data_IF_317258824388
#
_entry.id   IF_317258824388
#
_cell.length_a   1.000
_cell.length_b   1.000
_cell.length_c   1.000
_cell.angle_alpha   90.00
_cell.angle_beta   90.00
_cell.angle_gamma   90.00
#
_symmetry.space_group_name_H-M   'P 1'
#
loop_
_entity.id
_entity.type
_entity.pdbx_description
1 polymer ?
#
# COMPACT_ATOMS: atom_id res chain seq x y z
N UNK A 1 10.59 12.76 28.63
CA UNK A 1 9.60 12.09 27.88
C UNK A 1 8.58 12.34 27.03
N UNK A 2 8.67 11.37 26.21
CA UNK A 2 8.20 11.43 24.73
C UNK A 2 6.77 11.36 25.38
N UNK A 3 5.78 12.50 25.10
CA UNK A 3 4.25 12.51 25.15
C UNK A 3 3.50 12.41 23.99
N UNK A 4 2.92 10.75 24.51
CA UNK A 4 1.89 10.38 23.35
C UNK A 4 0.40 10.97 23.34
N UNK A 5 -0.12 11.22 22.53
CA UNK A 5 -1.56 11.96 22.17
C UNK A 5 -2.23 10.92 21.36
N UNK A 6 -3.31 10.70 21.83
CA UNK A 6 -4.28 9.96 20.63
C UNK A 6 -5.60 10.58 20.14
N UNK A 7 -5.95 10.72 19.14
CA UNK A 7 -7.05 11.84 18.41
C UNK A 7 -7.63 10.85 17.76
N UNK A 8 -8.83 11.14 17.98
CA UNK A 8 -10.30 10.11 17.11
C UNK A 8 -10.89 11.24 16.22
N UNK A 9 -10.22 11.25 14.88
CA UNK A 9 -11.02 12.23 14.24
C UNK A 9 -12.25 11.66 13.40
N UNK A 10 -13.15 12.52 13.06
CA UNK A 10 -14.74 12.37 12.60
C UNK A 10 -14.52 12.91 11.60
N UNK A 11 -15.45 12.42 10.32
CA UNK A 11 -15.75 12.88 9.20
C UNK A 11 -16.15 14.27 9.74
N UNK A 12 -15.94 15.78 8.81
CA UNK A 12 -17.05 16.66 9.05
C UNK A 12 -18.50 16.37 8.54
N UNK A 13 -18.73 17.47 9.16
CA UNK A 13 -20.55 17.29 9.82
C UNK A 13 -21.23 15.89 10.03
N UNK A 14 -19.95 14.83 10.76
CA UNK A 14 -21.00 13.69 10.95
C UNK A 14 -22.01 13.86 11.72
N UNK A 15 -22.98 13.84 11.43
CA UNK A 15 -24.17 13.72 12.38
C UNK A 15 -23.86 12.73 13.37
N UNK A 16 -24.63 13.05 14.34
CA UNK A 16 -24.36 11.51 15.72
C UNK A 16 -25.35 10.54 15.70
N UNK A 17 -26.41 10.56 14.31
CA UNK A 17 -27.35 9.31 14.47
C UNK A 17 -27.27 9.24 12.67
N UNK A 18 -26.38 9.28 11.71
CA UNK A 18 -26.69 8.48 10.32
C UNK A 18 -26.71 6.93 10.55
N UNK A 19 -27.87 6.33 10.20
CA UNK A 19 -27.84 4.99 9.59
C UNK A 19 -26.54 4.19 9.19
N UNK A 20 -25.44 3.03 10.24
CA UNK A 20 -24.07 2.29 9.84
C UNK A 20 -24.23 1.89 8.63
N UNK A 21 -23.60 3.02 7.69
CA UNK A 21 -23.32 2.89 6.49
C UNK A 21 -21.99 1.81 6.26
N UNK A 22 -22.57 0.51 5.61
CA UNK A 22 -21.40 -0.88 4.87
C UNK A 22 -21.26 0.29 3.61
N UNK A 23 -19.28 -0.18 3.54
CA UNK A 23 -19.01 0.26 1.74
C UNK A 23 -18.41 -1.31 1.52
N UNK A 24 -19.30 -1.71 0.81
CA UNK A 24 -18.98 -3.43 0.05
C UNK A 24 -17.72 -2.92 -0.63
N UNK A 25 -16.84 -3.87 -0.13
CA UNK A 25 -15.59 -4.05 -0.80
C UNK A 25 -15.75 -4.30 -2.12
N UNK A 26 -14.99 -3.98 -3.29
CA UNK A 26 -14.93 -4.50 -4.89
C UNK A 26 -14.29 -6.08 -4.90
N UNK A 27 -14.78 -7.02 -5.72
CA UNK A 27 -13.89 -8.21 -6.32
C UNK A 27 -12.85 -7.90 -6.35
N UNK A 28 -12.22 -7.22 -7.18
CA UNK A 28 -10.59 -7.23 -6.94
C UNK A 28 -9.96 -6.66 -5.63
N UNK A 29 -10.94 -6.07 -4.64
CA UNK A 29 -10.41 -5.47 -3.33
C UNK A 29 -10.38 -6.51 -2.33
N UNK A 30 -10.90 -7.87 -2.57
CA UNK A 30 -10.65 -9.05 -2.11
C UNK A 30 -8.87 -9.92 -2.70
N UNK A 31 -8.96 -9.47 -3.79
CA UNK A 31 -7.70 -9.75 -4.02
C UNK A 31 -6.13 -9.36 -3.91
N UNK A 32 -6.53 -7.84 -2.94
CA UNK A 32 -5.51 -7.47 -2.46
C UNK A 32 -4.86 -7.90 -1.42
N UNK A 33 -3.42 -7.70 -0.97
CA UNK A 33 -2.62 -8.33 -0.11
C UNK A 33 -3.70 -7.70 1.66
N UNK A 34 -3.63 -8.75 2.37
CA UNK A 34 -4.60 -8.43 3.57
C UNK A 34 -3.34 -7.71 4.33
N UNK A 35 -2.73 -6.52 4.37
CA UNK A 35 -1.42 -6.20 4.84
C UNK A 35 -2.03 -4.58 5.04
N UNK A 36 -1.31 -3.46 6.13
CA UNK A 36 -1.17 -2.03 5.72
C UNK A 36 -0.23 -1.90 4.66
N UNK A 37 -0.63 -1.17 3.65
CA UNK A 37 0.34 -0.32 3.15
C UNK A 37 0.48 0.85 3.56
N UNK A 38 2.11 0.98 3.97
CA UNK A 38 2.57 2.10 4.75
C UNK A 38 3.18 3.35 4.00
N UNK A 39 2.73 4.53 4.13
CA UNK A 39 3.89 5.77 3.76
C UNK A 39 4.37 6.90 4.64
N UNK A 40 5.59 6.87 4.71
CA UNK A 40 6.32 7.46 5.50
C UNK A 40 6.56 9.07 4.70
N UNK A 41 6.50 10.17 5.26
CA UNK A 41 6.93 10.89 4.80
C UNK A 41 7.20 12.06 5.49
N UNK A 42 8.71 12.49 5.49
CA UNK A 42 9.49 13.53 6.03
C UNK A 42 9.84 15.01 5.98
N UNK A 43 9.42 15.86 6.63
CA UNK A 43 8.94 17.28 6.38
C UNK A 43 10.45 18.18 7.31
N UNK A 44 10.69 19.10 6.86
CA UNK A 44 11.10 19.83 7.43
C UNK A 44 10.12 21.08 8.26
N UNK A 45 10.24 21.22 9.61
CA UNK A 45 9.28 22.07 10.16
C UNK A 45 10.04 23.09 10.87
N UNK A 46 10.22 24.67 10.59
CA UNK A 46 10.67 25.65 11.07
C UNK A 46 10.13 25.86 12.35
N UNK A 47 11.29 25.98 13.49
CA UNK A 47 10.83 26.47 14.49
C UNK A 47 9.67 27.42 15.07
N UNK A 48 9.45 28.58 14.28
CA UNK A 48 8.11 30.01 14.41
C UNK A 48 6.70 28.85 14.09
N UNK A 49 6.59 27.53 13.74
CA UNK A 49 5.50 26.82 13.59
C UNK A 49 5.16 26.10 15.01
N UNK A 50 4.21 26.51 15.62
CA UNK A 50 3.60 25.88 16.63
C UNK A 50 3.02 24.16 16.82
N UNK A 51 3.85 23.45 17.23
CA UNK A 51 3.19 21.81 16.90
C UNK A 51 1.74 22.00 17.75
N UNK A 52 1.13 22.36 18.47
CA UNK A 52 0.12 22.27 18.48
C UNK A 52 -1.41 22.70 17.16
N UNK A 53 -0.86 23.86 16.87
CA UNK A 53 -1.40 24.31 15.39
C UNK A 53 -1.06 23.75 14.30
N UNK A 54 0.20 22.95 14.49
CA UNK A 54 0.33 21.94 12.94
C UNK A 54 -0.90 20.95 13.52
N UNK A 55 -0.64 20.38 14.78
CA UNK A 55 -2.17 19.26 15.20
C UNK A 55 -3.38 19.36 14.54
N UNK A 56 -3.61 20.76 15.04
CA UNK A 56 -4.83 21.01 14.72
C UNK A 56 -5.39 21.19 13.10
N UNK A 57 -4.39 21.57 12.49
CA UNK A 57 -4.78 21.94 11.18
C UNK A 57 -4.69 20.74 10.75
N UNK A 58 -3.83 19.62 10.90
CA UNK A 58 -3.89 18.26 10.24
C UNK A 58 -5.25 17.54 10.73
N UNK A 59 -5.52 17.64 11.59
CA UNK A 59 -7.21 17.18 12.34
C UNK A 59 -8.13 17.78 11.55
N UNK A 60 -8.03 19.34 11.27
CA UNK A 60 -9.23 20.23 10.36
C UNK A 60 -8.81 19.23 9.05
N UNK A 61 -7.79 19.07 8.69
CA UNK A 61 -7.58 18.95 7.03
C UNK A 61 -8.43 17.33 7.01
N UNK A 62 -7.78 16.83 8.02
CA UNK A 62 -8.21 15.20 7.80
C UNK A 62 -9.95 14.94 8.32
N UNK A 63 -10.56 15.91 8.99
CA UNK A 63 -11.94 15.64 8.95
C UNK A 63 -12.50 15.91 7.92
N UNK A 64 -12.14 17.44 6.94
CA UNK A 64 -13.20 17.08 5.35
C UNK A 64 -12.57 16.04 4.62
N UNK A 65 -11.23 15.52 5.01
CA UNK A 65 -10.79 14.59 3.75
C UNK A 65 -11.77 12.69 4.22
N UNK A 66 -12.13 13.00 5.55
CA UNK A 66 -13.09 12.08 5.89
C UNK A 66 -14.85 12.01 5.22
N UNK A 67 -14.67 13.50 5.69
CA UNK A 67 -16.30 13.90 4.60
C UNK A 67 -16.46 13.10 3.20
N UNK A 68 -15.18 13.47 2.32
CA UNK A 68 -15.14 13.75 0.70
C UNK A 68 -14.77 11.38 0.96
N UNK A 69 -13.99 10.92 1.51
CA UNK A 69 -14.02 9.51 1.42
C UNK A 69 -14.30 8.91 2.95
N UNK A 70 -15.11 8.91 3.32
CA UNK A 70 -16.20 7.88 4.29
C UNK A 70 -15.15 6.71 4.56
N UNK A 71 -15.36 5.85 3.81
CA UNK A 71 -14.62 4.86 3.98
C UNK A 71 -13.29 4.27 4.33
N UNK A 72 -12.56 5.33 4.55
CA UNK A 72 -11.20 5.72 5.61
C UNK A 72 -11.32 6.10 7.13
N UNK A 73 -12.87 6.22 7.77
CA UNK A 73 -13.21 6.52 9.14
C UNK A 73 -13.97 5.25 9.48
N UNK A 74 -14.22 3.93 8.40
CA UNK A 74 -14.94 3.04 8.72
C UNK A 74 -13.40 1.32 9.49
N UNK A 75 -14.16 0.74 9.75
CA UNK A 75 -13.61 -0.58 9.90
C UNK A 75 -13.96 -1.65 9.28
N UNK A 76 -13.15 -2.75 9.12
CA UNK A 76 -13.64 -4.14 8.24
C UNK A 76 -14.51 -4.80 9.23
N UNK A 77 -15.28 -5.27 8.73
CA UNK A 77 -16.19 -6.36 9.21
C UNK A 77 -15.92 -7.38 9.41
N UNK A 78 -16.31 -8.37 10.36
CA UNK A 78 -15.76 -9.41 10.26
C UNK A 78 -16.26 -10.91 8.95
N UNK A 79 -16.58 -10.29 8.24
CA UNK A 79 -16.79 -11.89 7.59
C UNK A 79 -15.70 -12.03 6.49
N UNK A 80 -15.11 -13.35 6.88
CA UNK A 80 -14.16 -14.23 6.34
C UNK A 80 -13.30 -13.68 5.86
N UNK A 81 -12.24 -13.22 6.36
CA UNK A 81 -11.00 -12.68 5.91
C UNK A 81 -9.93 -13.27 7.25
N UNK A 82 -9.08 -14.64 6.04
CA UNK A 82 -8.16 -15.20 6.70
C UNK A 82 -7.08 -14.23 6.28
N UNK A 83 -5.69 -13.70 7.26
CA UNK A 83 -5.11 -13.26 6.85
C UNK A 83 -4.28 -14.20 6.06
N UNK A 84 -3.96 -13.68 4.23
CA UNK A 84 -2.35 -14.10 3.88
C UNK A 84 -1.57 -13.76 4.69
N UNK A 85 -1.04 -14.86 5.62
CA UNK A 85 0.13 -14.46 6.96
C UNK A 85 0.98 -14.19 6.00
N UNK A 86 1.51 -12.75 5.28
CA UNK A 86 2.37 -12.18 5.15
C UNK A 86 2.17 -11.95 6.65
N UNK A 87 3.20 -12.53 7.77
CA UNK A 87 3.21 -12.21 9.11
C UNK A 87 3.67 -10.82 9.52
N UNK A 88 3.21 -9.89 9.76
CA UNK A 88 3.54 -8.74 9.14
C UNK A 88 4.66 -8.63 10.51
N UNK A 89 5.08 -9.11 11.11
CA UNK A 89 6.49 -9.89 12.05
C UNK A 89 7.78 -10.04 10.92
N UNK A 90 6.92 -10.98 9.82
CA UNK A 90 8.10 -11.42 8.78
C UNK A 90 7.98 -9.91 7.90
N UNK A 91 7.34 -9.42 7.76
CA UNK A 91 7.27 -8.44 6.51
C UNK A 91 7.55 -6.88 7.01
N UNK A 92 7.50 -6.42 8.48
CA UNK A 92 8.01 -5.54 8.90
C UNK A 92 8.98 -5.53 9.58
N UNK A 93 9.63 -4.01 9.97
CA UNK A 93 10.98 -4.65 10.96
C UNK A 93 10.24 -4.43 12.05
N UNK A 94 10.95 -4.96 13.49
CA UNK A 94 10.62 -5.39 15.05
C UNK A 94 10.05 -3.51 15.15
N UNK A 95 11.09 -2.58 14.67
CA UNK A 95 10.44 -1.41 15.21
C UNK A 95 8.61 -0.73 14.73
N UNK A 96 8.98 -1.68 13.78
CA UNK A 96 7.15 -1.27 13.18
C UNK A 96 6.09 -2.22 13.44
N UNK A 97 6.31 -3.38 13.97
CA UNK A 97 5.53 -4.45 14.68
C UNK A 97 5.17 -4.09 16.00
N UNK A 98 6.00 -3.46 16.92
CA UNK A 98 5.79 -2.86 18.62
C UNK A 98 4.90 -1.29 18.70
N UNK A 99 4.47 -1.37 19.89
CA UNK A 99 4.20 -0.21 20.56
C UNK A 99 4.69 1.36 20.05
N UNK A 100 5.81 1.07 19.42
CA UNK A 100 6.88 2.46 19.19
C UNK A 100 6.21 3.38 17.97
N UNK A 101 5.15 2.91 17.01
CA UNK A 101 4.94 2.70 15.67
C UNK A 101 3.79 2.80 15.52
N UNK A 102 2.60 3.78 16.07
CA UNK A 102 1.16 3.38 15.89
C UNK A 102 0.44 2.98 14.75
N UNK A 103 0.82 3.09 13.75
CA UNK A 103 0.42 2.67 12.47
C UNK A 103 0.55 1.38 12.68
N UNK A 104 -0.84 0.85 12.27
CA UNK A 104 -1.05 -0.55 12.54
C UNK A 104 -0.13 -1.64 12.04
N UNK A 105 0.88 -2.05 12.66
CA UNK A 105 1.79 -3.41 12.37
C UNK A 105 1.41 -4.70 12.31
N UNK A 106 0.29 -4.67 13.01
CA UNK A 106 -0.16 -5.93 14.30
C UNK A 106 -1.49 -6.46 12.82
N UNK A 107 -0.92 -7.49 12.69
CA UNK A 107 -1.70 -8.12 11.61
C UNK A 107 -3.40 -8.43 11.58
N UNK A 108 -4.17 -8.28 10.13
CA UNK A 108 -5.10 -7.80 10.18
C UNK A 108 -6.23 -8.58 10.40
N UNK A 109 -5.53 -9.86 11.62
CA UNK A 109 -6.72 -10.95 11.43
C UNK A 109 -7.82 -10.75 12.78
N UNK A 110 -7.70 -9.47 13.40
CA UNK A 110 -8.96 -8.90 13.89
C UNK A 110 -10.12 -8.50 13.54
N UNK A 111 -11.15 -8.52 14.79
CA UNK A 111 -12.60 -8.05 14.12
C UNK A 111 -12.50 -6.26 14.25
N UNK A 112 -12.96 -5.50 13.38
CA UNK A 112 -12.88 -3.88 13.49
C UNK A 112 -12.07 -3.39 13.68
N UNK A 113 -10.61 -3.55 12.77
CA UNK A 113 -9.95 -3.14 12.32
C UNK A 113 -9.87 -1.90 11.81
N UNK A 114 -9.78 -0.67 11.66
CA UNK A 114 -9.50 0.75 11.49
C UNK A 114 -9.03 0.39 9.72
N UNK A 115 -9.65 0.75 9.27
CA UNK A 115 -9.52 1.17 7.16
C UNK A 115 -7.67 1.68 7.14
N UNK A 116 -7.78 2.64 8.39
CA UNK A 116 -6.58 3.67 7.97
C UNK A 116 -6.80 4.38 9.46
N UNK A 117 -4.65 4.64 9.79
CA UNK A 117 -4.82 5.54 10.62
C UNK A 117 -2.97 6.40 9.99
N UNK A 118 -3.16 7.39 10.84
CA UNK A 118 -2.17 8.43 10.77
C UNK A 118 -1.40 7.98 11.92
N UNK A 119 -0.03 8.79 11.88
CA UNK A 119 0.63 9.26 13.07
C UNK A 119 1.54 10.43 12.64
N UNK A 120 1.83 11.38 13.68
CA UNK A 120 2.29 12.83 13.69
C UNK A 120 3.78 12.36 14.88
N UNK A 121 5.05 12.08 14.27
CA UNK A 121 6.00 12.47 15.52
C UNK A 121 6.92 13.61 14.89
N UNK A 122 6.68 14.60 15.91
CA UNK A 122 7.32 15.82 15.82
C UNK A 122 8.98 15.09 16.16
N UNK A 123 10.26 15.55 15.80
CA UNK A 123 11.41 15.81 15.94
C UNK A 123 12.10 17.02 15.93
N UNK A 124 13.68 16.98 16.43
CA UNK A 124 13.87 18.37 15.94
C UNK A 124 14.36 18.82 14.73
N UNK A 125 13.98 19.88 14.58
CA UNK A 125 13.79 21.03 13.22
C UNK A 125 12.89 19.89 12.29
N UNK A 126 12.01 18.92 12.26
CA UNK A 126 11.11 18.57 11.30
C UNK A 126 9.95 17.71 12.04
N UNK A 127 8.97 17.25 11.25
CA UNK A 127 8.19 16.81 11.55
C UNK A 127 7.81 15.15 10.66
N UNK A 128 7.43 13.81 11.16
CA UNK A 128 7.32 13.03 10.43
C UNK A 128 5.68 12.86 10.34
N UNK A 129 5.17 12.26 8.98
CA UNK A 129 4.19 12.25 9.35
C UNK A 129 4.00 10.55 8.21
N UNK A 130 3.61 9.31 9.42
CA UNK A 130 3.49 7.92 8.76
C UNK A 130 1.99 8.17 8.49
N UNK A 131 1.80 6.77 7.49
CA UNK A 131 0.17 6.62 7.00
C UNK A 131 0.17 5.11 6.97
N UNK A 132 -1.11 4.84 7.40
CA UNK A 132 -1.33 3.80 6.88
C UNK A 132 -2.70 3.08 6.19
N UNK A 133 -2.75 2.31 5.38
CA UNK A 133 -4.09 2.20 5.09
C UNK A 133 -4.29 0.76 4.57
N UNK A 134 -5.16 -0.42 4.57
CA UNK A 134 -5.44 -1.25 4.18
C UNK A 134 -5.20 -1.74 3.23
N UNK A 135 -4.73 -2.65 2.59
CA UNK A 135 -4.16 -2.77 1.08
C UNK A 135 -5.60 -2.96 0.27
N UNK A 136 -6.62 -3.68 0.90
CA UNK A 136 -8.22 -3.88 0.20
C UNK A 136 -9.12 -2.50 0.59
N UNK A 137 -7.96 -1.21 0.40
CA UNK A 137 -9.43 0.38 0.25
C UNK A 137 -8.25 0.42 -0.59
N UNK A 138 -6.95 0.47 -0.39
CA UNK A 138 -5.84 1.60 -1.07
C UNK A 138 -5.23 0.92 -1.67
N UNK A 139 -4.57 1.15 -2.84
CA UNK A 139 -3.23 0.51 -3.76
C UNK A 139 -2.24 2.00 -3.35
N UNK A 140 -1.16 1.82 -4.48
CA UNK A 140 0.02 2.53 -4.30
C UNK A 140 -0.59 4.01 -4.87
N UNK A 141 -1.36 4.15 -6.03
CA UNK A 141 -1.63 5.46 -6.78
C UNK A 141 -3.15 6.03 -5.90
N UNK A 142 -3.95 5.33 -5.32
CA UNK A 142 -4.64 5.20 -4.30
C UNK A 142 -4.59 6.13 -3.44
N UNK A 143 -3.03 6.38 -2.79
CA UNK A 143 -2.38 7.25 -1.91
C UNK A 143 -2.18 8.44 -2.76
N UNK A 144 -2.02 8.67 -3.63
CA UNK A 144 -1.83 10.04 -4.33
C UNK A 144 -3.47 10.80 -4.27
N UNK A 145 -4.49 10.16 -3.95
CA UNK A 145 -5.74 11.02 -3.74
C UNK A 145 -5.98 11.64 -2.18
N UNK A 146 -4.83 11.02 -1.20
CA UNK A 146 -4.79 11.59 -0.25
C UNK A 146 -3.73 12.91 -0.30
N UNK A 147 -3.29 13.75 -1.83
CA UNK A 147 -3.60 14.84 -1.90
C UNK A 147 -4.32 15.69 -1.37
N UNK A 148 -5.44 14.98 -1.18
CA UNK A 148 -7.04 16.25 -0.63
C UNK A 148 -6.30 16.54 1.13
N UNK A 149 -5.66 15.33 1.74
CA UNK A 149 -5.44 15.44 3.36
C UNK A 149 -4.65 16.64 3.14
N UNK A 150 -3.06 16.90 2.18
CA UNK A 150 -2.32 18.07 2.31
C UNK A 150 -3.28 19.37 1.92
N UNK A 151 -4.16 19.25 0.75
CA UNK A 151 -4.81 20.33 0.33
C UNK A 151 -5.36 21.13 1.35
N UNK A 152 -6.64 20.45 1.95
CA UNK A 152 -7.32 20.83 3.01
C UNK A 152 -6.60 21.54 4.62
N UNK A 153 -5.68 20.36 4.78
CA UNK A 153 -4.66 21.01 5.67
C UNK A 153 -3.91 22.41 5.60
N UNK A 154 -3.58 22.52 4.20
CA UNK A 154 -3.38 23.89 3.83
C UNK A 154 -4.23 24.70 4.06
N UNK A 155 -5.63 24.35 3.05
CA UNK A 155 -6.65 25.86 3.71
C UNK A 155 -6.79 25.62 5.26
N UNK A 156 -6.91 25.11 6.10
CA UNK A 156 -7.15 25.11 7.42
C UNK A 156 -6.00 26.27 7.95
N UNK A 157 -4.37 25.93 7.20
CA UNK A 157 -3.37 26.45 7.52
C UNK A 157 -3.20 28.38 7.59
N UNK A 158 -4.27 28.57 6.56
CA UNK A 158 -4.28 29.25 6.15
C UNK A 158 -5.20 30.06 6.39
N UNK A 159 -6.34 29.76 7.34
CA UNK A 159 -7.88 30.28 8.19
C UNK A 159 -8.31 30.38 7.45
N UNK A 160 -8.54 29.44 6.00
CA UNK A 160 -9.68 29.73 5.23
C UNK A 160 -10.64 28.52 5.46
N UNK A 161 -11.82 28.91 5.22
CA UNK A 161 -13.31 28.25 5.17
C UNK A 161 -12.78 26.86 4.20
N UNK A 162 -13.16 25.93 5.01
CA UNK A 162 -13.70 24.00 4.42
C UNK A 162 -14.76 23.97 3.29
N UNK A 163 -15.51 24.39 4.20
CA UNK A 163 -17.03 24.32 3.52
C UNK A 163 -17.28 24.72 1.86
N UNK A 164 -16.12 25.93 1.55
CA UNK A 164 -16.21 26.13 0.48
C UNK A 164 -15.47 25.19 -0.33
N UNK A 165 -14.94 24.59 -0.07
CA UNK A 165 -13.54 23.56 -1.08
C UNK A 165 -14.08 22.43 -0.86
N UNK A 166 -14.90 21.82 -1.97
CA UNK A 166 -14.98 19.71 -2.44
C UNK A 166 -14.61 20.04 -3.31
N UNK A 167 -13.41 19.12 -2.85
CA UNK A 167 -12.87 17.88 -3.90
C UNK A 167 -13.59 17.55 -5.41
N UNK A 168 -13.34 18.00 -6.18
CA UNK A 168 -14.46 17.68 -7.49
C UNK A 168 -15.04 16.01 -7.16
N UNK A 169 -15.86 15.67 -6.38
CA UNK A 169 -15.96 14.22 -6.35
C UNK A 169 -16.19 13.47 -7.58
N UNK A 170 -15.88 14.00 -8.96
CA UNK A 170 -16.18 13.58 -10.25
C UNK A 170 -14.47 12.81 -10.25
N UNK A 171 -13.53 13.24 -9.69
CA UNK A 171 -12.19 13.08 -9.36
C UNK A 171 -11.55 11.86 -8.87
N UNK A 172 -12.88 10.88 -8.07
CA UNK A 172 -13.49 10.21 -7.25
C UNK A 172 -13.77 8.90 -8.19
N UNK A 173 -12.54 7.89 -8.78
CA UNK A 173 -12.83 6.71 -9.77
C UNK A 173 -13.90 5.99 -8.86
N UNK A 174 -15.20 5.60 -9.30
CA UNK A 174 -16.24 4.78 -8.51
C UNK A 174 -15.56 3.31 -8.56
N UNK A 175 -15.22 2.73 -7.41
CA UNK A 175 -15.47 1.53 -7.15
C UNK A 175 -16.24 0.54 -7.70
N UNK A 176 -17.51 0.75 -8.31
CA UNK A 176 -17.81 -0.38 -9.22
C UNK A 176 -17.53 -0.26 -10.37
N UNK A 177 -16.55 -0.02 -10.64
CA UNK A 177 -15.77 -0.44 -11.94
C UNK A 177 -14.88 -1.46 -11.78
N UNK A 178 -14.43 -2.00 -10.85
CA UNK A 178 -13.63 -3.29 -9.92
C UNK A 178 -14.76 -4.52 -9.67
N UNK A 179 -16.37 -3.82 -9.97
CA UNK A 179 -16.57 -5.45 -9.29
C UNK A 179 -17.86 -5.57 -10.83
N UNK A 180 -18.54 -7.11 -10.75
CA UNK A 180 -19.43 -7.25 -11.52
C UNK A 180 -20.77 -6.26 -11.17
N UNK A 181 -21.58 -5.97 -11.59
CA UNK A 181 -22.54 -5.51 -11.12
C UNK A 181 -23.83 -6.08 -10.28
N UNK A 182 -23.37 -7.83 -11.10
CA UNK A 182 -24.47 -8.76 -11.04
C UNK A 182 -23.11 -10.17 -10.19
N UNK A 183 -23.62 -10.57 -9.44
CA UNK A 183 -22.51 -11.65 -8.81
C UNK A 183 -23.13 -12.92 -10.03
N UNK A 184 -21.87 -13.56 -10.33
CA UNK A 184 -22.03 -14.41 -11.91
C UNK A 184 -22.02 -15.96 -11.17
N UNK A 185 -22.58 -16.47 -11.36
CA UNK A 185 -22.39 -18.00 -11.36
C UNK A 185 -21.68 -19.03 -12.20
N UNK A 186 -20.58 -19.07 -12.14
CA UNK A 186 -19.44 -19.68 -13.33
C UNK A 186 -19.62 -21.18 -13.16
N UNK A 187 -20.19 -22.04 -14.15
CA UNK A 187 -19.22 -23.49 -13.94
C UNK A 187 -18.14 -23.55 -13.69
N UNK A 188 -17.64 -25.14 -12.84
CA UNK A 188 -16.08 -25.43 -12.80
C UNK A 188 -15.49 -25.34 -14.24
N UNK A 189 -15.91 -25.66 -15.47
CA UNK A 189 -15.22 -25.69 -16.37
C UNK A 189 -14.67 -24.21 -17.18
N UNK A 190 -16.23 -23.16 -16.94
CA UNK A 190 -15.67 -21.77 -16.91
C UNK A 190 -14.46 -21.12 -16.12
N UNK A 191 -14.83 -21.26 -15.00
CA UNK A 191 -14.04 -21.20 -14.20
C UNK A 191 -12.15 -21.75 -14.00
N UNK A 192 -11.60 -23.01 -14.71
CA UNK A 192 -10.87 -23.32 -15.19
C UNK A 192 -10.31 -22.41 -16.03
N UNK A 193 -11.27 -22.13 -17.29
CA UNK A 193 -10.68 -21.46 -18.53
C UNK A 193 -10.60 -20.35 -18.48
N UNK A 194 -10.79 -19.34 -17.19
CA UNK A 194 -10.61 -18.08 -16.78
C UNK A 194 -9.20 -18.11 -16.02
N UNK A 195 -9.19 -19.17 -15.09
CA UNK A 195 -7.80 -19.32 -13.94
C UNK A 195 -6.63 -19.67 -14.80
N UNK A 196 -6.91 -20.30 -16.16
CA UNK A 196 -4.89 -20.76 -16.89
C UNK A 196 -5.00 -19.25 -17.77
N UNK A 197 -5.67 -18.37 -17.40
CA UNK A 197 -5.07 -16.55 -18.05
C UNK A 197 -4.46 -15.85 -16.59
N UNK A 198 -4.71 -16.35 -15.57
CA UNK A 198 -3.98 -15.86 -14.29
C UNK A 198 -3.21 -16.45 -13.41
N UNK A 199 -2.24 -17.00 -13.92
CA UNK A 199 -1.29 -18.05 -13.75
C UNK A 199 -0.61 -17.90 -12.07
N UNK A 200 -0.37 -16.46 -11.96
CA UNK A 200 0.04 -16.02 -10.87
C UNK A 200 -1.36 -15.50 -9.97
N UNK A 201 -2.29 -16.11 -9.83
CA UNK A 201 -3.72 -16.01 -9.13
C UNK A 201 -3.99 -17.54 -8.72
N UNK A 202 -4.10 -17.66 -7.41
CA UNK A 202 -5.01 -19.13 -7.32
C UNK A 202 -5.79 -19.05 -5.86
N UNK A 203 -6.90 -18.99 -6.77
CA UNK A 203 -8.70 -19.43 -5.85
C UNK A 203 -8.36 -20.64 -4.99
N UNK A 204 -8.66 -20.45 -4.04
CA UNK A 204 -8.75 -21.95 -3.37
C UNK A 204 -9.95 -22.19 -2.08
N UNK A 205 -10.27 -23.18 -1.86
CA UNK A 205 -11.43 -23.24 -1.15
C UNK A 205 -11.45 -23.48 0.34
N UNK A 206 -9.66 -23.80 0.18
CA UNK A 206 -9.18 -23.91 1.99
C UNK A 206 -7.86 -23.10 2.29
N UNK A 207 -7.41 -23.40 3.67
CA UNK A 207 -6.25 -22.59 4.02
C UNK A 207 -4.96 -23.42 3.20
N UNK A 208 -3.88 -22.36 2.64
CA UNK A 208 -2.62 -23.41 2.38
C UNK A 208 -2.05 -24.51 3.13
N UNK A 209 -1.92 -25.97 2.34
CA UNK A 209 -1.30 -26.91 3.12
C UNK A 209 0.32 -26.24 3.66
N UNK A 210 0.87 -27.12 4.94
CA UNK A 210 2.36 -26.58 5.84
C UNK A 210 3.00 -27.01 4.42
N UNK A 211 3.67 -26.30 4.25
CA UNK A 211 5.13 -26.95 3.92
C UNK A 211 5.63 -28.43 4.79
N UNK A 212 6.23 -28.74 3.85
CA UNK A 212 6.35 -30.09 4.66
C UNK A 212 7.73 -29.98 5.62
N UNK A 213 7.69 -31.31 6.82
CA UNK A 213 8.44 -30.95 7.70
C UNK A 213 9.78 -31.23 8.02
N UNK A 214 9.74 -31.61 6.70
CA UNK A 214 11.45 -32.04 5.83
C UNK A 214 12.10 -30.62 5.35
N UNK A 215 11.14 -29.62 5.05
CA UNK A 215 11.21 -28.59 4.52
C UNK A 215 12.31 -27.66 4.96
N UNK A 216 13.36 -27.33 3.53
CA UNK A 216 14.78 -26.56 3.92
C UNK A 216 14.29 -25.58 3.19
N UNK A 217 14.99 -23.86 3.13
CA UNK A 217 14.77 -23.23 2.86
C UNK A 217 15.97 -23.29 1.94
N UNK A 218 16.06 -22.79 0.53
CA UNK A 218 17.05 -23.00 -0.62
C UNK A 218 18.21 -22.00 0.09
N UNK A 219 19.40 -22.93 0.46
CA UNK A 219 20.65 -21.85 1.21
C UNK A 219 21.56 -21.33 -0.13
N UNK A 220 21.58 -20.37 -0.64
CA UNK A 220 22.44 -19.44 -1.50
C UNK A 220 22.08 -19.93 -3.16
N UNK A 221 20.81 -19.53 -3.75
CA UNK A 221 20.94 -19.14 -4.96
C UNK A 221 21.25 -17.74 -5.19
N UNK A 222 21.85 -17.89 -5.83
CA UNK A 222 22.88 -16.04 -6.82
C UNK A 222 22.22 -15.56 -7.48
N UNK A 223 21.63 -14.61 -8.10
CA UNK A 223 21.07 -14.33 -9.06
C UNK A 223 21.86 -14.62 -10.34
N UNK A 224 23.13 -14.62 -10.36
CA UNK A 224 24.21 -14.80 -11.48
C UNK A 224 23.95 -16.57 -12.06
N UNK A 225 23.20 -17.04 -11.74
CA UNK A 225 23.36 -18.69 -12.08
C UNK A 225 21.86 -18.86 -13.11
N UNK A 226 21.17 -17.92 -13.28
CA UNK A 226 19.94 -17.74 -14.30
C UNK A 226 20.06 -16.91 -15.63
N UNK A 227 21.13 -15.95 -15.90
CA UNK A 227 20.32 -15.31 -16.90
C UNK A 227 21.76 -15.16 -17.98
N UNK A 228 23.01 -15.69 -17.60
CA UNK A 228 23.92 -15.63 -18.87
C UNK A 228 24.58 -14.28 -18.30
N UNK A 229 25.33 -13.68 -19.59
CA UNK A 229 25.76 -12.43 -19.73
C UNK A 229 24.90 -11.06 -18.87
N UNK A 230 25.03 -9.79 -18.52
CA UNK A 230 24.25 -8.85 -18.24
C UNK A 230 23.79 -8.60 -19.70
N UNK A 231 24.73 -7.96 -20.31
CA UNK A 231 25.08 -7.11 -21.22
C UNK A 231 23.45 -7.52 -22.52
N UNK A 232 23.98 -8.96 -22.79
CA UNK A 232 23.09 -9.47 -23.95
C UNK A 232 21.31 -9.85 -22.55
N UNK A 233 21.45 -10.15 -21.70
CA UNK A 233 20.22 -10.43 -20.86
C UNK A 233 19.58 -9.64 -20.10
N UNK A 234 20.00 -8.53 -20.05
CA UNK A 234 19.08 -7.08 -19.27
C UNK A 234 18.12 -6.45 -20.52
N UNK A 235 18.25 -6.55 -21.80
CA UNK A 235 17.50 -6.03 -22.62
C UNK A 235 16.20 -7.18 -22.67
N UNK A 236 16.64 -8.56 -22.97
CA UNK A 236 15.83 -9.45 -22.86
C UNK A 236 14.98 -9.68 -21.43
N UNK A 237 15.24 -9.31 -20.72
CA UNK A 237 14.43 -9.44 -19.55
C UNK A 237 13.61 -7.84 -19.52
N UNK A 238 14.24 -6.88 -19.35
CA UNK A 238 13.27 -5.56 -19.56
C UNK A 238 11.98 -5.72 -21.29
N UNK A 239 12.73 -6.34 -22.14
CA UNK A 239 11.28 -6.45 -23.25
C UNK A 239 10.33 -7.61 -22.75
N UNK A 240 10.67 -8.47 -21.64
CA UNK A 240 9.95 -9.44 -20.95
C UNK A 240 8.90 -9.11 -20.34
N UNK A 241 9.38 -8.15 -19.50
CA UNK A 241 8.17 -7.46 -18.64
C UNK A 241 7.83 -5.99 -19.54
N UNK A 242 8.14 -5.62 -20.26
CA UNK A 242 7.24 -4.81 -21.29
C UNK A 242 6.43 -5.56 -22.21
N UNK A 243 6.29 -6.53 -22.15
CA UNK A 243 5.46 -7.38 -22.92
C UNK A 243 4.11 -8.15 -21.90
N UNK A 244 4.40 -8.56 -21.10
CA UNK A 244 3.82 -8.87 -20.15
C UNK A 244 2.90 -7.80 -19.47
N UNK A 245 3.30 -6.28 -19.25
CA UNK A 245 2.73 -5.27 -18.71
C UNK A 245 1.59 -5.00 -19.97
N UNK A 246 2.38 -4.90 -21.22
CA UNK A 246 1.30 -4.60 -22.26
C UNK A 246 0.31 -5.56 -22.66
N UNK A 247 0.95 -7.20 -21.71
CA UNK A 247 -0.54 -7.57 -21.91
C UNK A 247 -1.98 -7.66 -20.99
N UNK A 248 -1.97 -6.75 -20.08
CA UNK A 248 -2.58 -6.50 -19.28
C UNK A 248 -3.82 -5.40 -20.25
N UNK A 249 -4.57 -6.01 -20.62
CA UNK A 249 -5.28 -5.06 -21.30
C UNK A 249 -7.14 -4.35 -20.32
N UNK A 250 -7.79 -4.22 -20.29
CA UNK A 250 -9.31 -3.53 -20.24
C UNK A 250 -10.20 -5.27 -20.30
N UNK A 251 -9.91 -5.94 -21.22
CA UNK A 251 -10.20 -7.42 -21.39
C UNK A 251 -10.04 -7.67 -20.30
N UNK A 252 -8.41 -8.24 -19.78
CA UNK A 252 -7.86 -9.02 -19.09
C UNK A 252 -8.25 -8.38 -17.29
N UNK A 253 -8.72 -7.38 -17.58
CA UNK A 253 -8.97 -6.41 -15.86
C UNK A 253 -10.57 -7.57 -15.97
N UNK A 254 -11.69 -6.85 -16.97
CA UNK A 254 -12.61 -7.49 -16.96
C UNK A 254 -12.74 -9.23 -17.30
N UNK A 255 -12.11 -9.76 -17.60
CA UNK A 255 -11.80 -11.01 -16.85
C UNK A 255 -11.49 -11.77 -15.98
N UNK A 256 -10.49 -10.74 -15.34
CA UNK A 256 -10.25 -11.39 -13.79
C UNK A 256 -11.12 -10.73 -12.62
N UNK A 257 -11.97 -9.89 -13.17
CA UNK A 257 -13.00 -9.13 -12.05
C UNK A 257 -13.99 -10.54 -12.08
N UNK A 258 -14.40 -11.11 -13.35
CA UNK A 258 -15.21 -12.69 -13.80
C UNK A 258 -15.02 -13.81 -12.93
N UNK A 259 -13.19 -13.63 -13.17
CA UNK A 259 -12.49 -14.86 -12.55
C UNK A 259 -13.03 -14.99 -10.82
N UNK A 260 -12.92 -13.84 -10.01
CA UNK A 260 -12.78 -13.64 -8.92
C UNK A 260 -14.33 -13.79 -8.22
N UNK A 261 -15.44 -13.27 -9.28
CA UNK A 261 -16.78 -12.74 -8.41
C UNK A 261 -17.40 -14.07 -8.50
N UNK A 262 -16.92 -15.27 -9.65
CA UNK A 262 -17.41 -16.75 -10.18
C UNK A 262 -16.28 -17.40 -9.06
N UNK A 263 -15.88 -17.20 -7.94
CA UNK A 263 -15.37 -17.50 -7.02
C UNK A 263 -16.05 -17.92 -5.47
N UNK A 264 -16.30 -19.52 -5.32
CA UNK A 264 -17.12 -19.35 -3.95
C UNK A 264 -16.59 -18.82 -2.38
N UNK A 265 -15.37 -18.61 -2.59
CA UNK A 265 -14.75 -18.49 -1.15
C UNK A 265 -13.05 -17.73 -2.02
N UNK A 266 -13.14 -16.62 -1.63
CA UNK A 266 -12.25 -15.34 -1.88
C UNK A 266 -10.65 -15.15 -0.47
N UNK A 267 -11.64 -15.87 0.88
CA UNK A 267 -11.28 -16.40 1.94
C UNK A 267 -9.88 -16.32 1.18
N UNK A 268 -9.36 -17.71 0.81
CA UNK A 268 -8.21 -17.84 0.43
C UNK A 268 -7.66 -18.07 -0.66
N UNK A 269 -8.08 -16.73 -1.76
CA UNK A 269 -7.44 -16.40 -2.41
C UNK A 269 -6.18 -16.07 -3.22
N UNK A 270 -5.06 -16.16 -3.14
CA UNK A 270 -3.61 -15.35 -2.96
C UNK A 270 -2.54 -15.34 -4.42
N UNK A 271 -2.37 -14.57 -4.32
CA UNK A 271 -1.15 -13.98 -4.92
C UNK A 271 0.08 -15.78 -5.05
N UNK A 272 0.23 -16.19 -6.51
CA UNK A 272 1.04 -17.55 -6.28
C UNK A 272 2.07 -16.67 -6.32
N UNK A 273 2.88 -16.56 -5.66
CA UNK A 273 4.38 -16.51 -5.32
C UNK A 273 5.36 -17.05 -4.37
N UNK A 274 6.13 -17.32 -4.76
CA UNK A 274 7.08 -17.89 -3.72
C UNK A 274 8.23 -16.93 -3.42
N UNK A 275 8.03 -15.49 -3.00
CA UNK A 275 8.66 -14.69 -2.27
C UNK A 275 9.63 -15.19 -1.60
N UNK A 276 9.09 -16.05 -0.89
CA UNK A 276 9.37 -16.46 0.46
C UNK A 276 10.79 -17.74 -0.37
N UNK A 277 10.53 -18.34 -0.87
CA UNK A 277 11.14 -19.35 -1.16
C UNK A 277 12.32 -19.03 -2.37
N UNK A 278 12.64 -17.77 -2.38
CA UNK A 278 14.17 -17.07 -2.63
C UNK A 278 13.76 -17.33 -4.59
N UNK A 279 12.81 -17.50 -5.19
CA UNK A 279 12.85 -17.63 -6.91
C UNK A 279 12.21 -16.42 -7.54
N UNK A 280 10.87 -15.87 -6.97
CA UNK A 280 10.22 -14.91 -7.77
C UNK A 280 10.57 -13.48 -6.79
N UNK A 281 10.71 -12.86 -7.76
CA UNK A 281 10.73 -10.93 -7.32
C UNK A 281 9.34 -10.32 -7.64
N UNK A 282 9.09 -9.22 -6.75
CA UNK A 282 7.91 -8.44 -7.01
C UNK A 282 8.38 -7.09 -6.30
N UNK A 283 8.51 -6.30 -7.89
CA UNK A 283 8.57 -4.94 -7.52
C UNK A 283 7.41 -4.18 -7.71
N UNK A 284 7.02 -3.31 -6.79
CA UNK A 284 6.11 -2.34 -6.65
C UNK A 284 6.69 -0.72 -6.85
N UNK A 285 5.82 -0.49 -8.18
CA UNK A 285 6.57 0.78 -8.58
C UNK A 285 5.64 1.85 -8.46
N UNK A 286 6.43 2.83 -7.55
CA UNK A 286 6.08 4.43 -7.09
C UNK A 286 6.68 5.29 -7.76
N UNK A 287 6.90 5.20 -8.84
CA UNK A 287 7.84 6.49 -9.64
C UNK A 287 7.08 7.30 -10.01
N UNK A 288 5.80 7.34 -10.61
CA UNK A 288 5.00 7.77 -11.02
C UNK A 288 4.08 8.97 -10.25
N UNK A 289 4.47 8.52 -8.65
CA UNK A 289 3.93 9.29 -7.65
C UNK A 289 4.13 10.36 -7.47
N UNK A 290 3.67 11.39 -7.61
CA UNK A 290 3.98 12.71 -7.34
C UNK A 290 3.94 13.55 -5.93
N UNK A 291 4.24 12.60 -5.19
CA UNK A 291 3.95 13.23 -3.32
C UNK A 291 5.11 14.05 -3.32
N UNK A 292 6.56 14.19 -3.80
CA UNK A 292 7.13 15.25 -3.27
C UNK A 292 6.98 16.93 -4.13
N UNK A 293 5.97 16.43 -5.29
CA UNK A 293 5.60 17.97 -5.80
C UNK A 293 4.43 18.70 -5.25
N UNK A 294 3.69 17.57 -4.94
CA UNK A 294 2.01 18.08 -4.29
C UNK A 294 1.22 17.74 -3.25
N UNK A 295 2.45 16.94 -1.86
CA UNK A 295 2.09 17.09 -0.89
C UNK A 295 2.61 17.98 -0.29
N UNK A 296 1.75 19.08 0.10
CA UNK A 296 1.97 20.03 1.40
C UNK A 296 1.23 19.91 2.25
N UNK A 297 1.26 19.95 3.58
CA UNK A 297 0.47 20.24 4.46
C UNK A 297 0.60 22.00 4.80
N UNK A 298 0.74 22.95 4.40
CA UNK A 298 1.11 24.23 4.92
C UNK A 298 2.48 24.47 5.99
N UNK A 299 3.59 23.43 5.82
CA UNK A 299 4.76 23.63 6.14
C UNK A 299 5.77 23.11 4.95
N UNK A 300 5.59 22.99 3.69
CA UNK A 300 6.40 22.31 2.71
C UNK A 300 6.35 21.54 2.13
N UNK A 301 7.00 21.13 1.28
CA UNK A 301 6.98 19.51 0.91
C UNK A 301 7.82 18.59 1.38
N UNK A 302 7.93 16.92 1.16
CA UNK A 302 8.44 16.33 2.07
C UNK A 302 9.60 16.39 1.07
N UNK A 303 10.68 16.28 1.97
CA UNK A 303 12.21 16.37 2.73
C UNK A 303 12.78 14.95 2.32
N UNK A 304 11.88 13.86 2.55
CA UNK A 304 12.14 12.29 1.92
C UNK A 304 10.48 11.81 2.25
N UNK A 305 10.27 10.47 1.27
CA UNK A 305 9.23 9.77 1.21
C UNK A 305 10.52 8.56 1.92
N UNK A 306 9.35 7.82 2.17
CA UNK A 306 9.86 5.92 3.08
C UNK A 306 8.58 5.20 2.42
N UNK A 307 9.29 3.74 2.42
CA UNK A 307 8.50 2.61 2.85
C UNK A 307 9.35 2.37 4.12
N UNK A 308 8.36 1.51 5.23
CA UNK A 308 9.16 0.77 5.96
C UNK A 308 10.19 -0.55 5.33
N UNK A 309 11.45 -1.11 6.15
CA UNK A 309 12.20 -2.16 5.11
C UNK A 309 11.43 -3.42 4.99
N UNK A 310 10.69 -4.62 3.78
CA UNK A 310 10.23 -5.50 4.30
C UNK A 310 11.44 -6.59 4.35
N UNK A 311 10.67 -7.18 5.78
CA UNK A 311 11.79 -8.33 6.34
C UNK A 311 11.94 -9.37 5.50
N UNK A 312 11.57 -9.28 4.35
CA UNK A 312 11.53 -10.90 3.25
C UNK A 312 12.39 -10.07 2.04
N UNK A 313 13.02 -11.58 1.01
CA UNK A 313 13.59 -11.08 -0.24
C UNK A 313 13.21 -11.50 -0.95
N UNK A 314 13.31 -10.57 -2.32
CA UNK A 314 12.93 -10.61 -3.45
C UNK A 314 11.87 -9.81 -3.44
N UNK A 315 11.52 -8.74 -2.35
CA UNK A 315 10.59 -7.76 -2.51
C UNK A 315 11.34 -6.22 -2.73
N UNK A 316 10.97 -5.15 -4.28
CA UNK A 316 11.42 -4.01 -4.33
C UNK A 316 10.39 -3.02 -3.98
N UNK A 317 10.55 -1.71 -3.83
CA UNK A 317 9.48 -0.44 -3.89
C UNK A 317 10.95 0.27 -4.62
N UNK A 318 10.34 0.85 -5.69
CA UNK A 318 10.64 1.84 -6.59
C UNK A 318 10.05 3.08 -6.56
N UNK A 319 10.63 4.42 -5.72
CA UNK A 319 10.26 5.40 -5.17
C UNK A 319 10.74 6.54 -6.38
N UNK A 320 10.05 7.54 -6.23
CA UNK A 320 10.60 8.80 -7.08
C UNK A 320 11.73 9.09 -6.27
N UNK A 321 12.54 9.69 -7.26
CA UNK A 321 13.70 10.75 -6.75
C UNK A 321 13.27 12.13 -6.24
N UNK A 322 13.26 12.74 -5.04
CA UNK A 322 13.59 14.21 -5.23
C UNK A 322 14.25 15.06 -6.16
N UNK A 323 14.91 14.81 -6.51
CA UNK A 323 15.77 15.85 -7.62
C UNK A 323 14.97 15.61 -9.25
N UNK A 324 13.97 14.85 -9.58
CA UNK A 324 13.60 14.55 -10.41
C UNK A 324 14.43 13.51 -11.31
N UNK A 325 15.56 13.35 -11.32
CA UNK A 325 16.45 12.81 -11.77
C UNK A 325 16.88 11.16 -11.16
N UNK A 326 17.05 9.99 -11.44
CA UNK A 326 16.84 8.54 -11.26
C UNK A 326 15.57 8.38 -10.20
N UNK A 327 15.77 6.87 -10.07
CA UNK A 327 14.58 6.14 -8.83
C UNK A 327 15.47 5.45 -7.67
N UNK A 328 14.47 5.38 -6.47
CA UNK A 328 15.04 4.95 -5.06
C UNK A 328 14.45 3.33 -5.42
N UNK A 329 15.65 2.70 -5.33
CA UNK A 329 15.10 0.77 -5.31
C UNK A 329 15.44 0.64 -3.62
N UNK A 330 14.94 0.06 -3.44
CA UNK A 330 14.99 -0.68 -1.64
C UNK A 330 15.21 -2.00 -1.98
N UNK A 331 16.41 -2.49 -1.48
CA UNK A 331 16.59 -4.35 -2.16
C UNK A 331 17.94 -4.62 -1.03
N UNK A 332 17.89 -5.78 -0.80
CA UNK A 332 18.82 -6.37 0.01
C UNK A 332 19.92 -7.11 -0.85
N UNK A 333 20.79 -6.47 -1.62
CA UNK A 333 21.83 -6.65 -2.17
C UNK A 333 23.41 -6.23 -1.82
N UNK A 334 23.48 -5.83 -1.18
CA UNK A 334 24.54 -4.79 -0.48
C UNK A 334 25.82 -5.07 -0.66
N UNK A 335 26.11 -6.22 -0.17
CA UNK A 335 27.06 -7.12 -0.72
C UNK A 335 27.52 -7.62 -2.06
N UNK A 336 26.60 -7.44 -3.25
CA UNK A 336 26.92 -7.07 -4.80
C UNK A 336 27.55 -6.39 -5.36
N UNK A 337 28.73 -6.64 -5.66
CA UNK A 337 29.81 -5.54 -6.64
C UNK A 337 29.32 -5.40 -7.52
N UNK A 338 28.47 -6.24 -8.45
CA UNK A 338 28.17 -5.79 -9.75
C UNK A 338 27.20 -4.73 -9.55
N UNK A 339 26.04 -5.11 -8.41
CA UNK A 339 24.75 -4.36 -8.53
C UNK A 339 25.38 -2.68 -7.76
N UNK A 340 26.61 -2.79 -6.73
CA UNK A 340 27.10 -1.69 -6.35
C UNK A 340 27.39 -0.40 -8.01
N UNK A 341 27.78 -1.06 -8.84
CA UNK A 341 28.20 0.19 -9.77
C UNK A 341 27.41 0.64 -10.46
N UNK A 342 26.06 0.43 -10.51
CA UNK A 342 24.35 0.72 -10.76
C UNK A 342 23.94 2.07 -9.46
N UNK A 343 24.03 1.13 -8.59
CA UNK A 343 23.23 1.51 -7.69
C UNK A 343 24.32 2.31 -6.32
N UNK A 344 23.88 3.38 -5.31
CA UNK A 344 24.23 3.90 -4.52
C UNK A 344 23.77 3.51 -3.09
N UNK A 345 24.19 3.01 -2.08
CA UNK A 345 23.55 2.32 -1.28
C UNK A 345 23.43 3.44 -0.21
N UNK A 346 22.10 3.98 0.39
CA UNK A 346 21.46 5.38 1.20
C UNK A 346 20.81 4.44 2.50
N UNK A 347 21.53 3.97 3.48
CA UNK A 347 21.00 4.09 4.75
C UNK A 347 21.82 3.01 5.69
N UNK A 348 21.79 2.85 6.53
CA UNK A 348 22.64 1.98 7.02
C UNK A 348 22.21 0.37 6.84
N UNK A 349 23.48 -0.08 6.08
CA UNK A 349 23.38 -1.81 5.74
C UNK A 349 23.33 -2.77 7.44
N UNK A 350 22.08 -3.76 6.92
CA UNK A 350 21.75 -4.61 8.03
C UNK A 350 22.52 -5.79 8.06
#
# INVERSE_FOLDING_TARGET
MASLQVINVKPLGARLRSPDEIFQLSDLDHLMPKIYVHMIEIFELPQTISKNTTVDNLVSGLERTLADYPILSAVLDKHDFPVHLLDASKALPDQFNGDHFPVPGRGISGIGLPVGRAQVTFIEGGVILGLAITHQVCDGPGFENLLTWSRYTTIAANGDSLDNFTAALSDILLRSILSLKNKLKLISEELEKLGAKFPIMKLRDGPPAPPPADFKMPVNMTVAEAPGDLETTLPVLARVVRESTNSVTPEYIADLIKYVAGSSNLQWSKLDMNSVLGLDCIALDWHTVKLYQSHNFGFGKPAALRWPHPNFEGFFFVLHSRAGVGNQAKMRLEKDEEFAKYAEQKGLGV
#
